data_IF_813170483944
#
_entry.id   IF_813170483944
#
_cell.length_a   1.000
_cell.length_b   1.000
_cell.length_c   1.000
_cell.angle_alpha   90.00
_cell.angle_beta   90.00
_cell.angle_gamma   90.00
#
_symmetry.space_group_name_H-M   'P 1'
#
loop_
_entity.id
_entity.type
_entity.pdbx_description
1 polymer ?
#
# COMPACT_ATOMS: atom_id res chain seq x y z
N UNK A 1 23.75 7.49 4.32
CA UNK A 1 22.67 7.36 4.00
C UNK A 1 21.92 6.63 4.83
N UNK A 2 21.03 6.82 5.86
CA UNK A 2 20.67 5.11 6.60
C UNK A 2 18.99 5.20 5.56
N UNK A 3 18.94 3.86 5.59
CA UNK A 3 18.25 2.92 4.69
C UNK A 3 17.02 3.34 5.23
N UNK A 4 15.77 4.26 4.47
CA UNK A 4 14.43 3.98 4.63
C UNK A 4 13.76 2.75 4.91
N UNK A 5 12.93 2.49 6.01
CA UNK A 5 12.65 1.52 6.37
C UNK A 5 10.80 1.37 7.28
N UNK A 6 10.87 2.75 7.12
CA UNK A 6 9.52 2.96 7.32
C UNK A 6 8.53 3.77 6.99
N UNK A 7 7.23 3.82 6.33
CA UNK A 7 6.76 4.28 5.71
C UNK A 7 6.06 5.80 6.60
N UNK A 8 6.55 7.18 5.20
CA UNK A 8 5.58 8.59 6.14
C UNK A 8 4.67 8.67 5.71
N UNK A 9 4.26 10.12 6.44
CA UNK A 9 3.47 11.01 6.39
C UNK A 9 2.41 10.41 4.92
N UNK A 10 2.95 11.03 4.24
CA UNK A 10 2.81 11.18 2.70
C UNK A 10 2.16 9.82 2.03
N UNK A 11 3.15 8.44 2.52
CA UNK A 11 2.47 7.47 2.36
C UNK A 11 1.38 6.75 2.69
N UNK A 12 1.09 7.24 4.57
CA UNK A 12 -0.32 6.95 5.17
C UNK A 12 -1.27 7.39 4.15
N UNK A 13 -1.03 8.82 4.16
CA UNK A 13 -2.14 9.69 3.93
C UNK A 13 -2.74 9.01 2.36
N UNK A 14 -1.98 8.89 1.43
CA UNK A 14 -2.10 8.36 0.10
C UNK A 14 -3.29 7.16 0.01
N UNK A 15 -2.57 5.72 1.42
CA UNK A 15 -3.60 4.63 1.76
C UNK A 15 -4.76 4.72 2.25
N UNK A 16 -4.73 5.66 3.01
CA UNK A 16 -6.07 6.38 3.64
C UNK A 16 -6.76 6.91 2.59
N UNK A 17 -6.48 7.22 1.44
CA UNK A 17 -7.42 8.21 0.23
C UNK A 17 -7.77 7.16 -0.15
N UNK A 18 -7.13 6.10 -0.48
CA UNK A 18 -7.82 5.20 -1.41
C UNK A 18 -8.42 3.73 -0.50
N UNK A 19 -8.31 3.67 0.38
CA UNK A 19 -8.78 2.52 1.73
C UNK A 19 -10.06 3.23 1.68
N UNK A 20 -10.11 4.23 2.61
CA UNK A 20 -11.24 4.92 3.17
C UNK A 20 -11.41 4.44 4.59
N UNK A 21 -11.97 4.69 4.83
CA UNK A 21 -12.31 4.43 6.66
C UNK A 21 -13.78 4.07 7.09
N UNK A 22 -13.95 2.83 7.89
CA UNK A 22 -14.97 2.63 8.10
C UNK A 22 -15.18 2.23 10.02
N UNK A 23 -15.50 2.85 9.99
CA UNK A 23 -16.06 2.74 11.81
C UNK A 23 -16.40 1.53 12.42
N UNK A 24 -17.66 0.92 11.68
CA UNK A 24 -17.76 0.12 11.80
C UNK A 24 -17.39 -1.44 10.88
N UNK A 25 -17.58 -2.59 11.09
CA UNK A 25 -17.33 -3.77 10.42
C UNK A 25 -18.26 -3.93 9.30
N UNK A 26 -17.75 -4.33 8.20
CA UNK A 26 -18.82 -4.31 6.96
C UNK A 26 -18.30 -5.48 6.69
N UNK A 27 -18.77 -6.36 5.45
CA UNK A 27 -18.20 -7.14 4.09
C UNK A 27 -18.07 -6.88 3.06
N UNK A 28 -16.52 -6.96 2.77
CA UNK A 28 -16.07 -6.42 1.79
C UNK A 28 -16.54 -7.04 0.04
N UNK A 29 -16.39 -6.73 -1.10
CA UNK A 29 -16.90 -7.40 -2.33
C UNK A 29 -16.04 -8.88 -2.20
N UNK A 30 -15.55 -9.44 -1.43
CA UNK A 30 -14.61 -10.78 -1.11
C UNK A 30 -15.32 -11.41 -0.26
N UNK A 31 -16.77 -10.53 0.35
CA UNK A 31 -17.32 -11.12 1.45
C UNK A 31 -16.03 -11.86 3.03
N UNK A 32 -15.27 -10.91 3.09
CA UNK A 32 -14.82 -10.68 4.63
C UNK A 32 -14.91 -9.62 5.18
N UNK A 33 -15.36 -10.27 6.66
CA UNK A 33 -14.88 -9.04 7.61
C UNK A 33 -14.12 -7.80 7.77
N UNK A 34 -14.39 -6.79 7.42
CA UNK A 34 -13.29 -5.76 7.46
C UNK A 34 -13.39 -4.34 8.49
N UNK A 35 -12.80 -3.70 8.83
CA UNK A 35 -12.89 -2.43 9.40
C UNK A 35 -11.75 -1.19 9.23
N UNK A 36 -11.87 -0.49 9.50
CA UNK A 36 -10.96 0.91 9.71
C UNK A 36 -10.45 0.65 8.25
N UNK A 37 -8.79 0.66 7.91
CA UNK A 37 -8.68 1.58 6.46
C UNK A 37 -8.56 -0.22 5.92
N UNK A 38 -9.41 -1.25 5.86
CA UNK A 38 -9.19 -1.90 5.30
C UNK A 38 -8.17 -3.35 6.12
N UNK A 39 -8.50 -3.04 7.39
CA UNK A 39 -8.09 -4.35 8.17
C UNK A 39 -9.30 -5.84 8.34
N UNK A 40 -8.35 -6.52 7.94
CA UNK A 40 -8.86 -8.38 8.21
C UNK A 40 -8.87 -8.69 9.51
N UNK A 41 -8.12 -8.34 10.59
CA UNK A 41 -7.64 -8.90 11.48
C UNK A 41 -6.87 -7.64 12.72
N UNK A 42 -6.69 -8.16 13.86
CA UNK A 42 -6.31 -6.87 14.70
C UNK A 42 -4.35 -7.46 15.46
N UNK A 43 -4.07 -6.45 15.91
CA UNK A 43 -2.78 -6.80 16.24
C UNK A 43 -2.43 -8.24 17.21
N UNK A 44 -3.56 -8.51 18.11
CA UNK A 44 -3.93 -10.11 18.67
C UNK A 44 -3.76 -11.16 17.61
N UNK A 45 -3.96 -11.51 16.07
CA UNK A 45 -4.30 -12.52 15.34
C UNK A 45 -5.52 -12.71 15.17
N UNK A 46 -6.86 -11.78 16.18
CA UNK A 46 -7.93 -12.63 16.05
C UNK A 46 -8.59 -11.66 14.82
N UNK A 47 -9.46 -12.52 13.92
CA UNK A 47 -10.39 -11.91 12.82
C UNK A 47 -11.21 -10.61 12.78
N UNK A 48 -11.28 -9.80 12.79
CA UNK A 48 -12.39 -8.79 12.55
C UNK A 48 -14.23 -9.62 12.05
N UNK A 49 -14.67 -9.26 12.81
CA UNK A 49 -15.95 -9.63 13.38
C UNK A 49 -17.37 -8.94 12.90
N UNK A 50 -18.49 -9.41 12.16
CA UNK A 50 -19.81 -8.06 11.96
C UNK A 50 -19.83 -7.81 13.62
N UNK A 51 -19.93 -8.15 14.59
CA UNK A 51 -20.69 -7.85 15.95
C UNK A 51 -18.89 -7.12 16.81
N UNK A 52 -17.85 -6.83 15.64
CA UNK A 52 -17.33 -6.27 16.68
C UNK A 52 -17.52 -4.76 17.08
N UNK A 53 -16.56 -4.13 17.67
CA UNK A 53 -16.79 -2.60 18.90
C UNK A 53 -16.84 -1.62 17.74
N UNK A 54 -16.96 -0.73 17.34
CA UNK A 54 -16.73 0.50 16.34
C UNK A 54 -15.81 1.03 17.19
N UNK A 55 -15.13 1.73 15.86
CA UNK A 55 -13.44 2.37 16.44
C UNK A 55 -13.56 3.48 16.01
N UNK A 56 -12.92 4.59 16.30
CA UNK A 56 -12.27 6.17 16.19
C UNK A 56 -11.57 5.90 14.99
N UNK A 57 -11.41 7.13 14.27
CA UNK A 57 -10.64 7.05 13.66
C UNK A 57 -9.30 7.10 13.71
N UNK A 58 -8.95 7.80 15.22
CA UNK A 58 -7.31 7.49 15.03
C UNK A 58 -7.04 5.92 15.90
N UNK A 59 -7.97 5.11 16.30
CA UNK A 59 -7.84 4.13 16.07
C UNK A 59 -7.49 3.34 14.66
N UNK A 60 -8.22 3.49 13.94
CA UNK A 60 -7.91 2.38 12.61
C UNK A 60 -6.55 3.21 11.63
N UNK A 61 -6.46 4.48 12.39
CA UNK A 61 -4.92 5.26 11.76
C UNK A 61 -3.58 3.87 12.66
N UNK A 62 -4.05 3.89 13.91
CA UNK A 62 -2.89 2.95 14.59
C UNK A 62 -3.16 1.70 14.01
N UNK A 63 -4.32 0.93 13.73
CA UNK A 63 -4.57 -0.60 13.35
C UNK A 63 -3.68 -0.68 11.62
N UNK A 64 -4.14 0.62 10.82
CA UNK A 64 -3.51 0.32 9.77
C UNK A 64 -1.80 0.43 10.19
N UNK A 65 -0.87 1.36 10.53
CA UNK A 65 0.40 1.43 10.76
C UNK A 65 0.79 0.32 11.44
N UNK A 66 0.19 -0.32 12.08
CA UNK A 66 0.95 -1.82 12.38
C UNK A 66 0.76 -2.87 11.33
N UNK A 67 -0.59 -2.88 10.93
CA UNK A 67 -0.38 -3.49 9.50
C UNK A 67 0.27 -3.29 7.98
N UNK A 68 0.48 -2.32 8.30
CA UNK A 68 2.00 -1.73 7.03
C UNK A 68 3.37 -2.18 7.77
N UNK A 69 3.10 -2.52 8.82
CA UNK A 69 4.94 -3.00 9.49
C UNK A 69 5.49 -4.32 8.39
N UNK A 70 4.28 -5.01 8.17
CA UNK A 70 4.97 -6.31 7.71
C UNK A 70 5.19 -5.82 6.14
N UNK A 71 4.29 -4.52 5.60
CA UNK A 71 4.91 -4.26 4.15
C UNK A 71 5.92 -3.72 4.11
N UNK A 72 6.20 -2.67 4.95
CA UNK A 72 7.02 -2.52 5.07
C UNK A 72 8.77 -3.41 5.04
N UNK A 73 8.81 -4.27 5.56
CA UNK A 73 9.59 -5.10 6.15
C UNK A 73 9.53 -6.06 4.22
N UNK A 74 8.78 -6.04 3.77
CA UNK A 74 8.58 -6.74 2.05
C UNK A 74 9.45 -5.58 1.23
N UNK A 75 8.67 -4.26 1.76
CA UNK A 75 9.63 -3.76 0.74
C UNK A 75 10.94 -3.57 0.87
N UNK A 76 11.24 -3.50 2.08
CA UNK A 76 12.88 -3.38 2.77
C UNK A 76 13.72 -4.31 2.19
N UNK A 77 13.27 -5.91 2.14
CA UNK A 77 13.89 -6.83 2.18
C UNK A 77 14.23 -6.85 0.34
N UNK A 78 13.18 -6.09 -0.07
CA UNK A 78 13.03 -6.57 -2.23
C UNK A 78 13.92 -5.22 -3.04
N UNK A 79 14.18 -4.52 -1.81
CA UNK A 79 15.21 -3.18 -2.43
C UNK A 79 16.45 -3.32 -2.34
N UNK A 80 17.37 -3.61 -3.03
CA UNK A 80 18.62 -4.11 -2.93
C UNK A 80 19.55 -2.55 -2.50
N UNK A 81 19.02 -1.27 -3.39
CA UNK A 81 19.80 -0.24 -3.10
C UNK A 81 18.73 0.89 -2.41
N UNK A 82 19.38 1.68 -1.86
CA UNK A 82 19.02 2.99 -1.28
C UNK A 82 18.16 3.87 -1.85
N UNK A 83 16.52 3.83 -1.83
CA UNK A 83 16.03 4.59 -2.54
C UNK A 83 14.81 5.55 -1.37
N UNK A 84 14.28 6.65 -2.19
CA UNK A 84 13.77 7.35 -1.09
C UNK A 84 13.00 7.96 -0.32
N UNK A 85 12.60 8.35 0.91
CA UNK A 85 11.22 8.08 1.49
C UNK A 85 10.06 7.97 0.25
N UNK A 86 10.25 8.56 -0.15
CA UNK A 86 9.09 8.93 -1.40
C UNK A 86 8.61 7.46 -2.34
N UNK A 87 9.84 7.28 -2.55
CA UNK A 87 10.17 5.83 -3.50
C UNK A 87 9.55 5.27 -2.41
N UNK A 88 9.73 5.13 -1.30
CA UNK A 88 9.67 3.81 -0.57
C UNK A 88 8.03 3.85 0.14
N UNK A 89 7.50 4.65 0.21
CA UNK A 89 6.24 5.02 0.59
C UNK A 89 4.95 4.82 -0.83
N UNK A 90 5.40 5.00 -2.27
CA UNK A 90 4.93 4.21 -2.97
C UNK A 90 4.76 2.86 -3.35
N UNK A 91 5.84 2.29 -3.03
CA UNK A 91 6.20 1.17 -3.00
C UNK A 91 5.12 0.36 -1.93
N UNK A 92 5.25 0.72 -1.08
CA UNK A 92 4.57 0.12 0.26
C UNK A 92 2.97 0.24 -0.19
N UNK A 93 2.30 1.53 -0.86
CA UNK A 93 1.21 1.52 -1.29
C UNK A 93 0.87 0.55 -2.21
N UNK A 94 1.71 0.53 -3.07
CA UNK A 94 1.59 -0.74 -4.49
C UNK A 94 1.76 -2.38 -3.84
N UNK A 95 2.48 -2.74 -2.71
CA UNK A 95 2.70 -3.72 -2.16
C UNK A 95 1.49 -4.21 -0.95
N UNK A 96 1.24 -2.99 -0.48
CA UNK A 96 -0.37 -3.29 0.19
C UNK A 96 -1.30 -3.59 -0.57
N UNK A 97 -1.31 -2.70 -2.03
CA UNK A 97 -2.89 -2.45 -2.34
C UNK A 97 -3.17 -4.17 -3.16
N UNK A 98 -1.71 -4.53 -3.61
CA UNK A 98 -1.26 -5.78 -4.82
C UNK A 98 -0.98 -6.90 -4.28
N UNK A 99 -0.51 -6.73 -3.08
CA UNK A 99 0.47 -8.19 -2.51
C UNK A 99 1.80 -8.56 -2.78
N UNK A 100 2.95 -8.87 -2.04
CA UNK A 100 4.35 -8.51 -1.89
C UNK A 100 4.21 -9.66 -2.96
N UNK A 101 3.33 -10.79 -3.36
CA UNK A 101 4.34 -11.47 -4.39
C UNK A 101 4.40 -10.46 -6.05
N UNK A 102 3.11 -10.13 -6.19
CA UNK A 102 3.22 -9.07 -7.31
C UNK A 102 3.98 -7.90 -7.43
N UNK A 103 4.56 -7.70 -6.11
CA UNK A 103 5.77 -6.48 -6.36
C UNK A 103 7.12 -7.19 -6.56
N UNK A 104 7.08 -8.50 -5.79
CA UNK A 104 8.35 -9.50 -6.28
C UNK A 104 8.73 -9.99 -7.40
N UNK A 105 7.61 -9.77 -8.01
CA UNK A 105 7.94 -10.22 -9.63
C UNK A 105 7.38 -9.58 -10.69
N UNK A 106 7.59 -8.20 -10.03
CA UNK A 106 7.17 -6.90 -11.35
C UNK A 106 8.06 -6.96 -12.35
N UNK A 107 7.85 -6.33 -13.32
CA UNK A 107 9.47 -5.48 -13.90
C UNK A 107 9.42 -4.40 -13.21
N UNK A 108 8.15 -3.64 -12.38
CA UNK A 108 8.99 -2.10 -11.59
C UNK A 108 10.05 -2.31 -10.64
N UNK A 109 9.40 -3.53 -10.01
CA UNK A 109 10.63 -3.50 -8.88
C UNK A 109 12.35 -4.25 -9.43
N UNK A 110 12.29 -4.58 -10.41
CA UNK A 110 13.11 -5.01 -11.18
C UNK A 110 14.12 -3.55 -12.05
N UNK A 111 12.90 -2.88 -12.15
CA UNK A 111 13.69 -1.48 -12.74
C UNK A 111 13.85 -0.24 -11.64
N UNK A 112 13.29 -0.70 -10.56
CA UNK A 112 13.64 0.21 -8.82
C UNK A 112 15.33 -0.65 -8.61
N UNK A 113 15.51 -1.42 -8.49
CA UNK A 113 16.55 -2.16 -8.35
C UNK A 113 17.35 -1.71 -9.04
N UNK A 114 17.34 -2.17 -10.78
CA UNK A 114 18.46 -1.38 -11.42
C UNK A 114 19.11 0.08 -11.30
N UNK A 115 18.18 1.04 -11.33
CA UNK A 115 17.86 2.16 -11.39
C UNK A 115 16.62 2.89 -10.74
N UNK A 116 16.13 3.17 -9.64
CA UNK A 116 14.88 3.97 -8.82
C UNK A 116 14.58 4.89 -10.02
N UNK A 117 15.68 5.93 -10.25
CA UNK A 117 15.55 6.98 -11.04
C UNK A 117 15.23 6.98 -12.63
N UNK A 118 14.96 5.75 -13.10
CA UNK A 118 14.50 5.41 -14.12
C UNK A 118 12.85 5.94 -14.41
N UNK A 119 12.79 6.82 -15.76
CA UNK A 119 11.71 7.49 -15.59
C UNK A 119 10.96 6.80 -16.59
N UNK A 120 10.81 5.29 -16.62
CA UNK A 120 10.07 4.60 -17.39
C UNK A 120 9.24 3.83 -16.23
N UNK A 121 9.85 3.53 -14.79
CA UNK A 121 8.86 3.15 -13.85
C UNK A 121 7.65 3.86 -13.45
N UNK A 122 7.37 5.20 -13.84
CA UNK A 122 5.94 5.53 -13.90
C UNK A 122 4.96 4.74 -14.69
N UNK A 123 5.62 3.94 -16.44
CA UNK A 123 4.81 3.31 -16.91
C UNK A 123 4.40 1.77 -16.47
N UNK A 124 5.05 1.39 -15.65
CA UNK A 124 5.59 0.15 -15.09
C UNK A 124 4.43 -0.11 -13.49
N UNK A 125 3.70 1.17 -13.37
CA UNK A 125 3.03 1.48 -12.07
C UNK A 125 1.85 1.47 -12.78
N UNK A 126 1.69 1.53 -13.88
CA UNK A 126 0.24 2.16 -14.74
C UNK A 126 0.03 0.70 -15.25
N UNK A 127 0.84 -0.28 -15.58
CA UNK A 127 0.60 -1.54 -15.83
C UNK A 127 -0.72 -2.15 -14.74
N UNK A 128 -0.65 -2.27 -13.59
CA UNK A 128 -1.30 -2.34 -12.45
C UNK A 128 -2.93 -2.30 -12.22
N UNK A 129 -3.31 -1.53 -13.07
CA UNK A 129 -5.11 -0.87 -13.45
C UNK A 129 -6.39 -2.27 -13.56
N UNK A 130 -5.86 -3.13 -13.54
CA UNK A 130 -7.10 -4.10 -13.78
C UNK A 130 -7.66 -5.15 -12.68
N UNK A 131 -8.38 -5.31 -12.84
CA UNK A 131 -9.18 -6.69 -11.92
C UNK A 131 -10.63 -7.02 -12.49
N UNK A 132 -9.87 -8.99 -12.61
CA UNK A 132 -10.94 -9.31 -13.57
C UNK A 132 -10.54 -9.28 -15.26
N UNK A 133 -10.06 -8.92 -15.70
CA UNK A 133 -9.42 -8.22 -16.65
C UNK A 133 -10.21 -6.94 -17.60
N UNK A 134 -11.17 -6.10 -16.25
CA UNK A 134 -11.25 -5.06 -16.80
C UNK A 134 -10.25 -3.76 -16.22
N UNK A 135 -10.58 -2.93 -17.07
CA UNK A 135 -9.43 -1.54 -16.34
C UNK A 135 -10.71 -0.67 -15.27
N UNK A 136 -10.33 -0.54 -13.99
CA UNK A 136 -11.07 0.27 -13.32
C UNK A 136 -10.46 1.45 -13.03
N UNK A 137 -10.82 2.41 -12.87
CA UNK A 137 -11.17 4.14 -12.55
C UNK A 137 -10.22 3.79 -11.35
N UNK A 138 -10.76 3.33 -9.87
CA UNK A 138 -9.98 3.23 -8.80
C UNK A 138 -9.15 2.88 -8.70
N UNK A 139 -8.51 2.03 -9.98
CA UNK A 139 -6.92 1.45 -9.61
C UNK A 139 -6.10 2.27 -10.79
N UNK A 140 -6.44 3.19 -11.98
CA UNK A 140 -5.75 3.78 -12.46
C UNK A 140 -5.31 5.56 -11.62
N UNK A 141 -6.43 5.68 -10.67
CA UNK A 141 -5.99 6.66 -9.92
C UNK A 141 -4.96 6.66 -8.72
N UNK A 142 -4.83 5.27 -8.26
CA UNK A 142 -4.29 5.14 -7.49
C UNK A 142 -2.75 4.55 -7.61
N UNK A 143 -2.72 4.33 -9.12
CA UNK A 143 -1.35 3.81 -9.64
C UNK A 143 -1.15 5.66 -10.38
N UNK A 144 -1.95 6.46 -10.33
CA UNK A 144 -1.30 7.45 -10.42
C UNK A 144 -0.53 8.10 -9.77
N UNK A 145 -1.52 8.32 -8.65
CA UNK A 145 -1.27 8.64 -7.28
C UNK A 145 -0.06 7.72 -6.74
N UNK A 146 0.46 6.76 -6.42
CA UNK A 146 1.63 6.05 -6.20
C UNK A 146 3.06 6.56 -7.12
N UNK A 147 2.42 6.87 -8.68
CA UNK A 147 3.79 7.12 -9.32
C UNK A 147 4.11 8.84 -9.33
N UNK A 148 3.32 9.21 -9.04
CA UNK A 148 3.47 10.91 -8.81
C UNK A 148 4.39 10.72 -7.20
N UNK A 149 3.80 10.37 -6.17
CA UNK A 149 4.49 10.22 -4.77
C UNK A 149 5.92 9.71 -4.67
N UNK A 150 6.08 8.78 -5.75
CA UNK A 150 7.26 7.98 -6.79
C UNK A 150 8.88 9.10 -6.44
N UNK A 151 7.87 10.06 -8.03
CA UNK A 151 8.54 10.44 -8.84
C UNK A 151 8.54 12.28 -7.90
N UNK A 152 8.02 12.20 -6.99
CA UNK A 152 7.74 13.60 -5.54
C UNK A 152 9.56 14.32 -5.61
N UNK A 153 9.70 15.26 -5.32
CA UNK A 153 11.09 15.83 -5.07
C UNK A 153 10.49 16.34 -3.86
N UNK A 154 11.51 16.68 -2.94
CA UNK A 154 11.65 17.11 -1.81
C UNK A 154 11.85 18.87 -1.71
#
# INVERSE_FOLDING_TARGET
MEKITKIGVKGIELIKNFEGFSAKPYLCPAKICTIGYGATFYPNGKKVTMTDKAMTEAEGVELLKDMLKRFEQYVDSYCIDTITQHQFDALVSFCYNLGPANLKSSTLLKKVNKNANDETIRAEFMKWTKASNKVLKGLVLRRQAEADLYFKKD
#
